data_IF_813765641946
#
_entry.id   IF_813765641946
#
_cell.length_a   1.000
_cell.length_b   1.000
_cell.length_c   1.000
_cell.angle_alpha   90.00
_cell.angle_beta   90.00
_cell.angle_gamma   90.00
#
_symmetry.space_group_name_H-M   'P 1'
#
loop_
_entity.id
_entity.type
_entity.pdbx_description
1 polymer ?
#
# COMPACT_ATOMS: atom_id res chain seq x y z
N UNK A 1 31.10 48.68 25.37
CA UNK A 1 30.57 48.21 27.09
C UNK A 1 31.05 46.40 27.13
N UNK A 2 30.99 46.28 28.47
CA UNK A 2 31.71 45.26 29.01
C UNK A 2 31.66 43.95 28.83
N UNK A 3 32.42 42.96 28.53
CA UNK A 3 32.98 41.88 29.03
C UNK A 3 32.19 41.44 29.57
N UNK A 4 31.72 39.81 29.74
CA UNK A 4 32.10 38.74 31.04
C UNK A 4 31.54 37.10 30.06
N UNK A 5 32.27 36.44 30.24
CA UNK A 5 32.00 35.16 30.07
C UNK A 5 31.14 34.80 31.79
N UNK A 6 30.59 33.84 31.47
CA UNK A 6 30.81 32.60 33.30
C UNK A 6 30.53 31.58 33.11
N UNK A 7 31.41 30.50 33.52
CA UNK A 7 31.68 29.06 32.96
C UNK A 7 30.39 28.30 34.90
N UNK A 8 30.16 27.71 34.74
CA UNK A 8 30.48 26.49 35.51
C UNK A 8 29.55 25.09 35.33
N UNK A 9 30.25 24.31 35.66
CA UNK A 9 30.09 22.53 35.45
C UNK A 9 30.04 22.18 37.27
N UNK A 10 29.81 21.08 37.42
CA UNK A 10 29.71 20.09 38.62
C UNK A 10 28.58 20.22 39.35
N UNK A 11 28.51 18.31 39.94
CA UNK A 11 28.96 17.30 39.36
C UNK A 11 28.10 16.52 40.78
N UNK A 12 28.13 15.16 40.54
CA UNK A 12 28.25 14.37 42.08
C UNK A 12 26.33 13.72 42.30
N UNK A 13 25.98 12.91 42.20
CA UNK A 13 26.65 10.68 42.09
C UNK A 13 25.87 10.92 44.01
N UNK A 14 25.56 9.55 43.96
CA UNK A 14 25.16 8.70 44.87
C UNK A 14 23.86 8.26 45.83
N UNK A 15 23.09 7.62 46.51
CA UNK A 15 23.62 6.16 46.02
C UNK A 15 22.01 4.93 46.38
N UNK A 16 22.57 4.10 45.86
CA UNK A 16 21.67 2.56 46.38
C UNK A 16 20.64 2.52 47.37
N UNK A 17 20.26 1.58 47.27
CA UNK A 17 19.78 -0.14 47.91
C UNK A 17 18.89 0.29 49.42
N UNK A 18 17.62 -0.62 49.80
CA UNK A 18 17.24 -1.69 49.49
C UNK A 18 16.15 -1.85 50.64
N UNK A 19 14.80 -2.99 50.24
CA UNK A 19 14.41 -3.18 51.62
C UNK A 19 13.79 -4.64 50.95
N UNK A 20 14.25 -5.96 51.41
CA UNK A 20 13.31 -6.96 50.84
C UNK A 20 12.24 -7.26 52.44
N UNK A 21 10.98 -8.01 51.79
CA UNK A 21 10.25 -8.71 52.73
C UNK A 21 9.88 -10.01 51.54
N UNK A 22 10.06 -11.10 52.15
CA UNK A 22 9.56 -12.18 51.35
C UNK A 22 8.12 -12.39 52.61
N UNK A 23 7.40 -12.94 51.51
CA UNK A 23 6.61 -14.56 51.56
C UNK A 23 5.42 -14.67 50.21
N UNK A 24 4.92 -16.31 50.02
CA UNK A 24 5.15 -16.77 49.14
C UNK A 24 3.63 -16.95 48.43
N UNK A 25 3.66 -17.53 47.02
CA UNK A 25 2.64 -18.20 46.09
C UNK A 25 2.03 -17.01 45.44
N UNK A 26 2.41 -16.93 44.31
CA UNK A 26 1.25 -17.09 43.10
C UNK A 26 2.82 -17.57 41.93
N UNK A 27 2.14 -18.34 41.20
CA UNK A 27 2.88 -18.91 40.13
C UNK A 27 2.93 -17.91 39.13
N UNK A 28 4.35 -17.04 39.04
CA UNK A 28 4.50 -16.47 37.51
C UNK A 28 4.77 -17.61 36.35
N UNK A 29 3.94 -17.23 35.65
CA UNK A 29 4.39 -18.48 34.20
C UNK A 29 4.90 -16.80 33.46
N UNK A 30 5.97 -17.02 33.60
CA UNK A 30 7.07 -15.78 32.51
C UNK A 30 6.31 -16.35 31.17
N UNK A 31 5.66 -15.70 30.44
CA UNK A 31 5.99 -15.70 29.29
C UNK A 31 6.78 -15.02 28.93
N UNK A 32 8.27 -15.34 28.53
CA UNK A 32 9.49 -15.06 28.00
C UNK A 32 8.83 -14.33 26.30
N UNK A 33 8.80 -13.49 26.55
CA UNK A 33 8.42 -11.98 25.39
C UNK A 33 9.78 -12.78 24.28
N UNK A 34 9.52 -13.93 23.33
CA UNK A 34 10.02 -14.01 22.66
C UNK A 34 10.25 -13.02 21.29
N UNK A 35 11.14 -12.05 20.99
CA UNK A 35 11.82 -10.89 20.50
C UNK A 35 12.35 -11.74 19.64
N UNK A 36 12.17 -11.46 18.16
CA UNK A 36 13.43 -11.93 16.97
C UNK A 36 14.05 -11.38 17.30
N UNK A 37 15.35 -11.95 17.27
CA UNK A 37 16.47 -11.26 17.28
C UNK A 37 17.37 -11.43 16.63
N UNK A 38 18.18 -9.75 15.47
CA UNK A 38 18.62 -9.76 14.64
C UNK A 38 20.39 -10.35 14.90
N UNK A 39 20.91 -11.43 14.37
CA UNK A 39 22.22 -12.06 15.01
C UNK A 39 22.85 -12.18 13.26
N UNK A 40 24.58 -11.38 13.71
CA UNK A 40 24.98 -11.22 12.58
C UNK A 40 25.85 -13.00 12.77
N UNK A 41 25.85 -13.81 11.62
CA UNK A 41 26.47 -14.98 11.55
C UNK A 41 28.23 -14.74 11.55
N UNK A 42 28.53 -15.19 12.58
CA UNK A 42 30.27 -15.23 12.47
C UNK A 42 30.89 -15.88 11.46
N UNK A 43 31.55 -14.64 10.15
CA UNK A 43 32.50 -14.85 9.80
C UNK A 43 32.99 -13.96 8.11
N UNK A 44 31.17 -13.36 7.99
CA UNK A 44 31.63 -12.87 6.40
C UNK A 44 30.55 -11.58 6.47
N UNK A 45 30.69 -10.78 6.06
CA UNK A 45 30.10 -9.42 5.29
C UNK A 45 28.68 -9.73 4.46
N UNK A 46 27.56 -10.34 6.14
CA UNK A 46 26.53 -10.53 5.57
C UNK A 46 25.92 -9.91 5.73
N UNK A 47 24.75 -9.32 5.31
CA UNK A 47 23.58 -8.51 6.05
C UNK A 47 22.83 -8.75 6.74
N UNK A 48 22.00 -8.04 7.76
CA UNK A 48 21.40 -9.21 9.43
C UNK A 48 20.19 -9.18 8.64
N UNK A 49 19.85 -10.59 8.68
CA UNK A 49 18.54 -11.07 8.25
C UNK A 49 17.88 -11.62 9.74
N UNK A 50 16.23 -11.09 9.71
CA UNK A 50 15.10 -11.27 10.35
C UNK A 50 15.03 -12.91 10.88
N UNK A 51 15.27 -13.46 11.86
CA UNK A 51 14.99 -15.04 12.08
C UNK A 51 13.63 -14.91 13.39
N UNK A 52 12.71 -15.90 12.54
CA UNK A 52 11.57 -16.18 13.28
C UNK A 52 12.06 -17.63 13.67
N UNK A 53 11.51 -18.00 14.71
CA UNK A 53 11.27 -19.95 15.28
C UNK A 53 10.40 -20.76 14.52
N UNK A 54 10.08 -20.35 13.61
CA UNK A 54 8.75 -21.04 13.07
C UNK A 54 7.75 -20.14 11.71
N UNK A 55 7.14 -20.54 11.31
CA UNK A 55 6.08 -20.02 10.55
C UNK A 55 5.11 -19.41 10.87
N UNK A 56 4.35 -19.92 12.59
CA UNK A 56 3.50 -18.81 13.15
C UNK A 56 4.13 -17.48 13.36
N UNK A 57 5.51 -17.74 14.00
CA UNK A 57 6.00 -16.70 14.55
C UNK A 57 6.11 -15.17 13.20
N UNK A 58 6.63 -16.19 12.16
CA UNK A 58 6.59 -15.02 10.88
C UNK A 58 5.19 -14.53 10.78
N UNK A 59 4.16 -15.06 10.17
CA UNK A 59 2.97 -15.23 9.89
C UNK A 59 2.11 -14.31 10.88
N UNK A 60 2.73 -13.89 12.65
CA UNK A 60 2.04 -13.06 12.86
C UNK A 60 3.01 -11.99 13.12
N UNK A 61 3.97 -11.56 12.80
CA UNK A 61 4.78 -10.32 12.00
C UNK A 61 4.10 -9.82 10.92
N UNK A 62 3.74 -10.86 9.68
CA UNK A 62 3.51 -10.47 8.75
C UNK A 62 1.85 -9.90 8.87
N UNK A 63 1.15 -10.37 9.68
CA UNK A 63 -0.26 -10.07 10.24
C UNK A 63 -0.43 -8.85 10.63
N UNK A 64 0.83 -8.35 11.64
CA UNK A 64 0.88 -6.88 12.39
C UNK A 64 1.44 -5.94 11.27
N UNK A 65 2.32 -6.52 10.25
CA UNK A 65 2.10 -4.68 9.30
C UNK A 65 1.23 -5.11 8.36
N UNK A 66 0.16 -5.84 7.66
CA UNK A 66 -1.12 -5.74 7.15
C UNK A 66 -2.01 -5.43 7.84
N UNK A 67 -1.94 -5.17 9.34
CA UNK A 67 -2.75 -4.21 9.91
C UNK A 67 -2.87 -2.62 10.36
N UNK A 68 -1.28 -2.38 10.02
CA UNK A 68 -0.80 -1.18 9.91
C UNK A 68 -1.70 -0.35 8.70
N UNK A 69 -2.24 0.82 8.93
CA UNK A 69 -2.93 1.95 7.83
C UNK A 69 -2.26 2.77 7.10
N UNK A 70 -0.70 2.84 7.03
CA UNK A 70 0.33 3.60 6.61
C UNK A 70 1.72 3.02 6.05
N UNK A 71 2.43 2.94 5.11
CA UNK A 71 3.83 2.76 4.90
C UNK A 71 4.42 3.49 6.06
N UNK A 72 3.96 4.40 6.60
CA UNK A 72 5.19 5.15 7.64
C UNK A 72 4.93 4.43 8.42
N UNK A 73 3.45 3.95 9.23
CA UNK A 73 3.01 3.37 10.73
C UNK A 73 3.76 1.73 10.33
N UNK A 74 3.98 1.16 9.26
CA UNK A 74 4.93 -0.14 9.02
C UNK A 74 6.29 0.30 9.33
N UNK A 75 7.37 1.23 8.56
CA UNK A 75 8.70 1.16 8.84
C UNK A 75 8.82 1.59 10.45
N UNK A 76 7.90 2.61 11.15
CA UNK A 76 8.12 3.13 12.85
C UNK A 76 8.16 1.56 13.38
N UNK A 77 7.13 0.46 13.00
CA UNK A 77 6.85 -0.47 13.88
C UNK A 77 8.12 -1.60 13.44
N UNK A 78 8.80 -1.64 12.34
CA UNK A 78 9.79 -2.34 11.94
C UNK A 78 10.89 -2.14 12.91
N UNK A 79 11.28 -1.08 12.46
CA UNK A 79 12.77 -0.24 13.01
C UNK A 79 12.38 0.09 14.61
N UNK A 80 11.08 0.10 15.51
CA UNK A 80 11.03 -0.01 16.62
C UNK A 80 11.13 -1.70 17.29
N UNK A 81 10.96 -2.87 17.06
CA UNK A 81 10.74 -3.68 16.76
C UNK A 81 12.55 -4.37 16.32
N UNK A 82 12.81 -4.25 15.19
CA UNK A 82 14.50 -4.31 14.86
C UNK A 82 15.05 -3.33 14.33
N UNK A 83 15.65 -2.79 15.25
CA UNK A 83 16.13 -1.67 14.94
C UNK A 83 17.73 -1.50 13.94
N UNK A 84 18.51 -2.28 14.28
CA UNK A 84 19.56 -2.57 13.10
C UNK A 84 19.49 -3.39 11.85
N UNK A 85 18.18 -3.87 11.67
CA UNK A 85 17.86 -4.05 10.24
C UNK A 85 16.69 -2.91 9.03
N UNK A 86 17.49 -3.23 8.05
CA UNK A 86 17.48 -2.78 6.95
C UNK A 86 16.88 -3.73 5.66
N UNK A 87 14.65 -3.08 5.93
CA UNK A 87 14.71 -3.75 4.55
C UNK A 87 14.62 -3.67 3.22
N UNK A 88 13.93 -4.51 2.23
CA UNK A 88 13.81 -4.42 1.15
C UNK A 88 13.47 -2.94 0.85
N UNK A 89 12.48 -2.83 1.52
CA UNK A 89 11.40 -1.44 1.57
C UNK A 89 12.04 -0.63 1.66
N UNK A 90 13.10 -0.45 2.75
CA UNK A 90 13.53 0.87 2.97
C UNK A 90 14.58 1.22 2.08
N UNK A 91 15.10 0.51 1.33
CA UNK A 91 16.21 0.21 0.46
C UNK A 91 15.59 0.83 -0.78
N UNK A 92 14.07 0.82 -1.04
CA UNK A 92 12.53 1.15 -1.87
C UNK A 92 12.97 2.29 -2.04
N UNK A 93 12.06 2.79 -0.89
CA UNK A 93 11.94 4.47 0.13
C UNK A 93 13.35 5.19 -0.30
N UNK A 94 14.75 4.95 0.08
CA UNK A 94 15.39 5.48 -0.44
C UNK A 94 15.65 5.54 -2.16
N UNK A 95 15.78 4.62 -2.67
CA UNK A 95 15.40 4.51 -4.31
C UNK A 95 14.37 5.68 -4.69
N UNK A 96 12.96 5.64 -4.37
CA UNK A 96 12.51 7.03 -4.62
C UNK A 96 12.55 8.29 -4.03
N UNK A 97 13.32 8.35 -3.34
CA UNK A 97 13.47 9.82 -3.10
C UNK A 97 14.86 10.19 -3.80
N UNK A 98 15.89 9.34 -3.86
CA UNK A 98 17.15 9.71 -5.13
C UNK A 98 16.57 9.80 -6.27
N UNK A 99 15.51 8.97 -6.75
CA UNK A 99 14.90 9.05 -8.08
C UNK A 99 13.94 10.77 -8.25
N UNK A 100 13.78 11.11 -7.57
CA UNK A 100 13.11 12.55 -7.39
C UNK A 100 13.93 13.32 -7.27
N UNK A 101 15.00 13.43 -6.64
CA UNK A 101 15.22 14.89 -5.85
C UNK A 101 16.94 14.73 -6.77
N UNK A 102 17.68 13.74 -7.49
CA UNK A 102 19.16 13.51 -7.38
C UNK A 102 19.21 13.05 -8.77
N UNK A 103 18.80 11.96 -9.42
CA UNK A 103 18.88 11.59 -11.00
C UNK A 103 18.18 12.64 -11.61
N UNK A 104 18.95 12.69 -12.98
CA UNK A 104 18.94 13.80 -14.11
C UNK A 104 18.50 13.13 -15.42
N UNK A 105 18.42 14.26 -16.42
CA UNK A 105 18.09 13.26 -17.61
C UNK A 105 19.76 12.98 -18.28
N UNK A 106 20.49 12.38 -17.74
CA UNK A 106 22.04 11.96 -18.33
C UNK A 106 21.69 10.44 -17.79
N UNK A 107 22.36 9.73 -18.74
CA UNK A 107 22.98 8.70 -18.44
C UNK A 107 23.68 7.89 -17.68
N UNK A 108 24.52 8.60 -17.66
CA UNK A 108 25.84 8.88 -16.37
C UNK A 108 24.79 9.06 -14.61
N UNK A 109 23.72 9.33 -14.40
CA UNK A 109 22.89 9.96 -13.84
C UNK A 109 22.15 8.44 -13.21
N UNK A 110 21.96 8.31 -14.13
CA UNK A 110 20.44 6.97 -14.32
C UNK A 110 21.36 5.51 -14.15
N UNK A 111 22.42 5.47 -14.77
CA UNK A 111 23.49 4.15 -14.62
C UNK A 111 24.13 4.21 -13.20
N UNK A 112 24.41 5.11 -12.36
CA UNK A 112 24.80 5.34 -11.22
C UNK A 112 23.61 4.84 -10.39
N UNK A 113 22.40 5.84 -10.22
CA UNK A 113 21.67 5.25 -9.60
C UNK A 113 21.13 3.85 -9.63
N UNK A 114 21.17 3.13 -10.97
CA UNK A 114 20.29 1.80 -11.10
C UNK A 114 21.87 0.56 -10.39
N UNK A 115 23.08 0.90 -10.73
CA UNK A 115 24.27 0.20 -9.89
C UNK A 115 24.14 -0.23 -8.24
N UNK A 116 23.87 1.77 -7.75
CA UNK A 116 23.77 1.51 -6.28
C UNK A 116 22.37 0.84 -5.83
N UNK A 117 21.18 0.66 -6.79
CA UNK A 117 19.78 0.17 -6.36
C UNK A 117 19.94 -1.04 -6.66
N UNK A 118 20.83 -1.60 -7.59
CA UNK A 118 20.93 -3.11 -8.28
C UNK A 118 20.10 -4.28 -7.71
N UNK A 119 19.89 -4.43 -5.90
CA UNK A 119 18.81 -5.37 -5.66
C UNK A 119 17.53 -5.22 -5.60
N UNK A 120 17.21 -4.11 -6.76
CA UNK A 120 15.94 -3.83 -6.93
C UNK A 120 15.52 -4.26 -8.73
N UNK A 121 14.15 -4.56 -8.93
CA UNK A 121 14.33 -4.78 -10.43
C UNK A 121 13.92 -3.51 -11.40
N UNK A 122 14.92 -3.94 -12.70
CA UNK A 122 14.78 -2.92 -13.25
C UNK A 122 14.50 -3.14 -14.53
N UNK A 123 13.04 -2.64 -15.17
CA UNK A 123 12.74 -3.73 -16.24
C UNK A 123 13.30 -3.42 -17.63
N UNK A 124 13.41 -2.04 -17.67
CA UNK A 124 14.36 -1.11 -18.58
C UNK A 124 13.39 -1.95 -20.54
N UNK A 125 11.85 -2.32 -19.96
CA UNK A 125 10.98 -2.28 -21.07
C UNK A 125 10.18 -1.25 -21.56
N UNK A 126 10.59 -1.23 -22.80
CA UNK A 126 9.56 0.42 -23.49
C UNK A 126 10.10 1.07 -22.92
N UNK A 127 9.11 2.45 -22.42
CA UNK A 127 9.10 3.50 -21.81
C UNK A 127 9.68 3.70 -20.05
N UNK A 128 9.60 1.94 -19.75
CA UNK A 128 9.46 1.16 -18.47
C UNK A 128 10.96 1.48 -17.86
N UNK A 129 11.12 3.11 -17.38
CA UNK A 129 12.38 3.40 -16.63
C UNK A 129 12.36 3.13 -15.44
N UNK A 130 11.07 2.35 -14.41
CA UNK A 130 11.39 2.48 -13.14
C UNK A 130 12.24 1.46 -12.58
N UNK A 131 11.80 1.44 -11.11
CA UNK A 131 12.08 0.00 -10.36
C UNK A 131 11.49 -0.19 -9.27
N UNK A 132 11.35 -2.05 -8.97
CA UNK A 132 10.59 -2.57 -8.74
C UNK A 132 10.85 -3.26 -7.69
N UNK A 133 10.07 -3.84 -6.27
CA UNK A 133 10.59 -4.88 -5.14
C UNK A 133 10.15 -5.50 -6.42
N UNK A 134 10.83 -6.65 -6.27
CA UNK A 134 10.53 -8.23 -7.32
C UNK A 134 10.27 -9.11 -5.64
N UNK A 135 8.97 -8.90 -5.52
CA UNK A 135 7.96 -9.78 -4.50
C UNK A 135 6.36 -9.23 -4.64
N UNK A 136 5.72 -10.40 -4.82
CA UNK A 136 4.06 -10.10 -5.21
C UNK A 136 3.23 -9.67 -3.86
N UNK A 137 4.27 -10.23 -2.43
CA UNK A 137 4.13 -9.59 -1.32
C UNK A 137 4.59 -8.77 -0.90
N UNK A 138 4.21 -7.26 -1.35
CA UNK A 138 4.95 -6.46 -0.09
C UNK A 138 4.75 -6.05 0.83
N UNK A 139 4.20 -6.56 1.74
CA UNK A 139 3.86 -6.21 3.26
C UNK A 139 4.87 -7.36 3.57
N UNK A 140 5.65 -8.33 2.97
CA UNK A 140 6.58 -9.31 3.40
C UNK A 140 8.47 -8.56 3.26
N UNK A 141 8.14 -7.31 2.07
CA UNK A 141 9.15 -6.81 1.69
C UNK A 141 9.50 -5.84 3.17
N UNK A 142 8.90 -5.52 4.34
CA UNK A 142 9.31 -4.76 5.33
C UNK A 142 10.38 -5.78 6.21
N UNK A 143 9.85 -7.32 5.97
CA UNK A 143 10.49 -8.14 7.19
C UNK A 143 11.79 -8.93 6.55
N UNK A 144 12.10 -8.44 4.90
CA UNK A 144 13.37 -9.16 4.44
C UNK A 144 14.80 -8.77 4.30
N UNK A 145 15.60 -8.56 4.04
CA UNK A 145 17.38 -8.26 3.94
C UNK A 145 17.34 -7.81 1.97
N UNK A 146 18.35 -7.02 1.92
CA UNK A 146 18.58 -6.63 0.57
C UNK A 146 18.68 -8.02 -0.36
N UNK A 147 19.16 -9.22 0.34
CA UNK A 147 18.91 -10.37 -0.87
C UNK A 147 17.19 -11.35 -0.78
N UNK A 148 16.63 -10.40 -0.21
CA UNK A 148 14.85 -11.40 0.19
C UNK A 148 14.98 -12.05 1.32
N UNK A 149 15.91 -12.30 1.73
CA UNK A 149 16.19 -13.01 2.83
C UNK A 149 15.19 -13.12 3.94
N UNK A 150 14.88 -14.29 4.38
CA UNK A 150 14.46 -14.09 5.93
C UNK A 150 14.70 -15.82 6.70
N UNK A 151 14.82 -15.31 7.99
CA UNK A 151 15.15 -17.42 8.46
C UNK A 151 14.51 -17.56 9.07
N UNK A 152 13.28 -18.33 8.97
CA UNK A 152 12.41 -19.37 9.54
C UNK A 152 12.85 -20.78 10.00
N UNK A 153 12.82 -21.13 11.19
CA UNK A 153 12.80 -22.19 12.13
C UNK A 153 14.24 -22.66 11.52
N UNK A 154 15.61 -21.77 11.67
CA UNK A 154 16.89 -22.12 11.25
C UNK A 154 17.11 -22.19 9.77
N UNK A 155 15.83 -21.98 8.89
CA UNK A 155 16.50 -21.88 7.54
C UNK A 155 15.89 -20.73 6.74
N UNK A 156 17.31 -20.21 6.00
CA UNK A 156 16.92 -18.77 5.08
C UNK A 156 16.00 -19.43 3.87
N UNK A 157 15.50 -18.57 3.82
CA UNK A 157 14.22 -18.21 2.53
C UNK A 157 14.16 -17.13 1.98
N UNK A 158 13.96 -17.33 0.76
CA UNK A 158 14.01 -16.06 -0.41
C UNK A 158 12.44 -16.09 -0.69
N UNK A 159 11.90 -14.49 -0.48
CA UNK A 159 10.94 -14.14 -0.91
C UNK A 159 10.79 -13.86 -1.82
N UNK A 160 11.79 -13.48 -3.18
CA UNK A 160 11.68 -12.87 -4.32
C UNK A 160 10.85 -14.00 -5.11
N UNK A 161 9.89 -13.69 -5.97
CA UNK A 161 9.11 -14.01 -6.44
C UNK A 161 8.63 -13.68 -8.16
N UNK A 162 9.55 -12.54 -8.56
CA UNK A 162 9.23 -11.97 -9.58
C UNK A 162 11.02 -11.57 -10.43
N UNK A 163 10.75 -12.27 -11.93
CA UNK A 163 11.95 -12.62 -12.09
C UNK A 163 12.08 -11.72 -13.88
N UNK A 164 10.17 -11.30 -14.02
CA UNK A 164 10.56 -10.62 -15.46
C UNK A 164 9.18 -9.56 -15.55
N UNK A 165 9.52 -8.96 -16.67
CA UNK A 165 8.24 -7.67 -16.51
C UNK A 165 7.08 -8.76 -16.47
N UNK A 166 6.44 -9.40 -17.44
CA UNK A 166 5.33 -10.09 -17.46
C UNK A 166 4.56 -10.21 -15.91
N UNK A 167 5.73 -11.07 -15.21
CA UNK A 167 5.32 -11.51 -13.83
C UNK A 167 4.80 -9.59 -13.33
N UNK A 168 5.47 -8.92 -13.06
CA UNK A 168 5.33 -7.23 -12.54
C UNK A 168 4.22 -6.74 -13.46
N UNK A 169 4.00 -7.09 -14.81
CA UNK A 169 2.64 -6.30 -14.74
C UNK A 169 1.11 -6.88 -14.43
N UNK A 170 1.63 -8.47 -14.46
CA UNK A 170 0.32 -8.91 -13.91
C UNK A 170 0.34 -8.76 -12.48
N UNK A 171 0.99 -7.93 -11.43
CA UNK A 171 0.77 -7.16 -10.13
C UNK A 171 -0.20 -6.31 -10.71
N UNK A 172 0.11 -5.55 -11.61
CA UNK A 172 -0.72 -4.32 -12.06
C UNK A 172 0.47 -2.80 -11.78
N UNK A 173 1.90 -3.48 -11.22
CA UNK A 173 2.59 -2.61 -11.06
C UNK A 173 3.74 -1.50 -11.91
N UNK A 174 3.93 -2.78 -13.03
CA UNK A 174 4.66 -2.06 -14.27
C UNK A 174 3.45 -0.56 -14.86
N UNK A 175 4.82 0.25 -15.46
CA UNK A 175 4.51 0.78 -16.22
C UNK A 175 4.14 0.42 -17.77
N UNK A 176 3.16 0.12 -17.79
CA UNK A 176 2.20 0.28 -19.58
C UNK A 176 1.15 0.79 -19.68
N UNK A 177 1.32 0.87 -21.08
CA UNK A 177 0.29 1.94 -21.93
C UNK A 177 -0.99 0.78 -22.22
N UNK A 178 -2.28 0.96 -21.50
CA UNK A 178 -3.45 0.11 -21.62
C UNK A 178 -4.17 0.38 -23.13
N UNK A 179 -4.19 -0.31 -23.65
CA UNK A 179 -4.59 0.29 -25.64
C UNK A 179 -5.93 1.25 -25.73
N UNK A 180 -7.19 1.25 -24.55
CA UNK A 180 -7.95 2.34 -24.56
C UNK A 180 -8.41 2.46 -23.12
N UNK A 181 -8.74 3.14 -22.54
CA UNK A 181 -9.74 3.62 -20.93
C UNK A 181 -11.26 2.57 -21.38
N UNK A 182 -11.55 2.34 -20.35
CA UNK A 182 -12.92 2.18 -20.48
C UNK A 182 -13.59 3.19 -20.18
N UNK A 183 -14.49 4.08 -21.22
CA UNK A 183 -15.24 5.22 -21.44
C UNK A 183 -16.28 4.98 -21.04
N UNK A 184 -16.92 4.41 -21.27
CA UNK A 184 -18.31 3.88 -21.76
C UNK A 184 -19.45 3.08 -20.71
N UNK A 185 -19.87 3.47 -19.92
CA UNK A 185 -21.65 3.68 -19.71
C UNK A 185 -22.43 1.91 -19.85
N UNK A 186 -22.22 1.13 -19.79
CA UNK A 186 -23.09 -0.46 -20.10
C UNK A 186 -22.80 -0.93 -18.59
N UNK A 187 -24.30 -0.77 -17.75
CA UNK A 187 -24.49 -2.30 -16.74
C UNK A 187 -24.18 -3.32 -17.48
N UNK A 188 -22.63 -3.50 -16.17
CA UNK A 188 -22.04 -4.63 -16.66
C UNK A 188 -22.56 -5.71 -16.09
N UNK A 189 -22.68 -7.13 -15.75
CA UNK A 189 -22.71 -8.41 -14.90
C UNK A 189 -21.22 -8.81 -14.52
N UNK A 190 -21.67 -9.02 -13.04
CA UNK A 190 -19.99 -9.65 -12.19
C UNK A 190 -20.16 -10.71 -11.39
N UNK A 191 -19.48 -11.49 -11.12
CA UNK A 191 -19.30 -12.82 -10.68
C UNK A 191 -18.92 -12.45 -9.27
N UNK A 192 -19.78 -13.13 -8.34
CA UNK A 192 -20.30 -12.26 -6.67
C UNK A 192 -19.33 -14.17 -6.27
N UNK A 193 -17.88 -14.84 -6.72
CA UNK A 193 -17.17 -15.33 -6.59
C UNK A 193 -15.99 -15.84 -5.19
N UNK A 194 -16.07 -14.36 -4.20
CA UNK A 194 -15.17 -14.16 -3.44
C UNK A 194 -15.82 -13.19 -2.25
N UNK A 195 -15.22 -13.03 -1.18
CA UNK A 195 -15.60 -11.74 -0.32
C UNK A 195 -14.50 -11.06 -0.54
N UNK A 196 -13.58 -11.12 -1.42
CA UNK A 196 -12.46 -9.85 -1.91
C UNK A 196 -12.31 -10.07 -3.36
N UNK A 197 -12.76 -8.99 -3.98
CA UNK A 197 -12.93 -8.77 -5.78
C UNK A 197 -12.21 -7.42 -5.91
N UNK A 198 -11.35 -7.53 -6.49
CA UNK A 198 -10.41 -6.06 -7.16
C UNK A 198 -11.01 -5.18 -7.68
N UNK A 199 -11.73 -6.36 -8.77
CA UNK A 199 -12.53 -4.94 -9.53
C UNK A 199 -13.76 -5.36 -9.81
N UNK A 200 -15.17 -4.67 -9.61
CA UNK A 200 -16.33 -4.68 -9.72
C UNK A 200 -17.20 -3.84 -10.90
N UNK A 201 -16.93 -4.29 -11.78
CA UNK A 201 -17.68 -3.97 -13.35
C UNK A 201 -16.50 -3.08 -14.07
N UNK A 202 -16.78 -1.65 -14.80
CA UNK A 202 -16.14 -1.19 -15.05
C UNK A 202 -14.84 -0.46 -14.45
N UNK A 203 -13.99 -0.17 -14.87
CA UNK A 203 -13.06 0.73 -14.22
C UNK A 203 -12.70 1.73 -15.03
N UNK A 204 -12.18 2.93 -14.35
CA UNK A 204 -11.71 3.93 -15.53
C UNK A 204 -10.18 3.96 -15.26
N UNK A 205 -9.40 4.49 -16.07
CA UNK A 205 -7.98 5.00 -16.46
C UNK A 205 -8.14 6.10 -17.50
N UNK A 206 -7.48 7.68 -16.59
CA UNK A 206 -7.48 8.53 -17.82
C UNK A 206 -6.90 8.21 -18.96
N UNK A 207 -5.53 7.24 -19.00
CA UNK A 207 -4.45 7.37 -20.03
C UNK A 207 -3.76 8.19 -19.21
N UNK A 208 -1.99 7.51 -19.61
CA UNK A 208 -1.14 8.95 -19.12
C UNK A 208 -1.46 10.08 -20.44
N UNK A 209 -0.99 11.42 -19.27
CA UNK A 209 -0.66 12.28 -19.82
C UNK A 209 0.14 12.88 -19.10
N UNK A 210 1.11 13.30 -20.39
CA UNK A 210 2.87 14.27 -20.26
C UNK A 210 2.72 15.79 -19.66
N UNK A 211 3.06 16.24 -18.59
CA UNK A 211 2.95 17.71 -18.08
C UNK A 211 4.98 17.70 -18.32
N UNK A 212 5.40 18.42 -19.30
CA UNK A 212 6.99 18.60 -19.22
C UNK A 212 8.09 17.14 -19.16
N UNK A 213 8.20 17.15 -17.79
CA UNK A 213 9.33 16.50 -17.17
C UNK A 213 8.25 15.04 -16.37
N UNK A 214 6.97 15.26 -16.34
CA UNK A 214 6.46 14.45 -15.89
C UNK A 214 4.83 13.94 -16.07
N UNK A 215 4.81 12.13 -16.05
CA UNK A 215 3.50 11.59 -16.40
C UNK A 215 2.18 11.72 -15.47
N UNK A 216 1.89 11.70 -15.82
CA UNK A 216 0.06 11.62 -14.40
C UNK A 216 -0.62 10.66 -15.09
N UNK A 217 -1.52 9.41 -14.41
CA UNK A 217 -2.95 9.62 -14.90
C UNK A 217 -3.58 8.95 -13.35
N UNK A 218 -4.94 9.03 -13.80
CA UNK A 218 -5.87 8.87 -12.66
C UNK A 218 -6.70 7.34 -12.72
N UNK A 219 -6.62 6.52 -12.08
CA UNK A 219 -7.85 5.49 -12.38
C UNK A 219 -8.65 5.42 -11.24
N UNK A 220 -9.55 4.81 -11.60
CA UNK A 220 -11.02 4.78 -10.26
C UNK A 220 -11.44 2.93 -10.39
N UNK A 221 -11.57 2.71 -9.35
CA UNK A 221 -12.60 1.06 -9.89
C UNK A 221 -13.48 1.13 -8.49
N UNK A 222 -14.74 0.20 -8.70
CA UNK A 222 -15.08 -0.75 -7.27
C UNK A 222 -14.58 -1.69 -6.95
N UNK A 223 -14.36 -2.13 -5.78
CA UNK A 223 -13.75 -3.32 -4.58
C UNK A 223 -14.47 -3.68 -4.12
N UNK A 224 -14.54 -5.02 -3.56
CA UNK A 224 -15.14 -5.63 -2.73
C UNK A 224 -13.69 -6.04 -1.99
N UNK A 225 -14.08 -5.93 -0.26
CA UNK A 225 -12.85 -6.11 0.51
C UNK A 225 -13.25 -7.03 1.55
N UNK A 226 -12.80 -8.22 1.78
CA UNK A 226 -13.45 -8.81 3.11
C UNK A 226 -13.40 -8.32 4.50
N UNK A 227 -14.86 -8.01 4.98
CA UNK A 227 -14.60 -7.77 6.24
C UNK A 227 -15.38 -8.34 7.24
N UNK A 228 -14.99 -8.29 8.47
CA UNK A 228 -16.01 -8.93 9.50
C UNK A 228 -16.05 -8.12 10.74
N UNK A 229 -17.40 -7.57 10.63
CA UNK A 229 -18.13 -6.70 11.25
C UNK A 229 -18.06 -7.20 13.32
N UNK A 230 -18.27 -8.63 13.38
CA UNK A 230 -18.65 -9.56 14.36
C UNK A 230 -18.15 -10.66 14.49
N UNK A 231 -17.43 -11.25 15.26
CA UNK A 231 -17.06 -12.59 15.78
C UNK A 231 -18.22 -13.85 14.78
N UNK A 232 -17.53 -14.47 13.81
CA UNK A 232 -18.20 -15.42 13.01
C UNK A 232 -18.71 -14.59 11.75
N UNK A 233 -19.03 -14.00 11.59
CA UNK A 233 -19.72 -13.07 10.66
C UNK A 233 -18.57 -12.57 9.29
N UNK A 234 -18.63 -12.84 8.40
CA UNK A 234 -17.52 -12.79 7.06
C UNK A 234 -18.22 -12.26 5.96
N UNK A 235 -17.89 -10.92 5.61
CA UNK A 235 -18.47 -9.88 4.59
C UNK A 235 -17.68 -9.75 3.89
N UNK A 236 -18.19 -8.75 2.83
CA UNK A 236 -17.73 -7.56 1.73
C UNK A 236 -18.09 -6.29 2.37
N UNK A 237 -17.04 -5.19 1.99
CA UNK A 237 -17.57 -3.75 2.10
C UNK A 237 -16.92 -3.77 0.62
N UNK A 238 -18.11 -2.92 0.33
CA UNK A 238 -17.79 -1.97 -1.33
C UNK A 238 -17.12 -0.48 -0.97
N UNK A 239 -16.05 -0.68 -1.71
CA UNK A 239 -15.69 0.56 -1.97
C UNK A 239 -14.99 0.74 -3.30
N UNK A 240 -15.06 2.40 -3.17
CA UNK A 240 -14.59 3.37 -4.81
C UNK A 240 -13.04 3.37 -4.41
N UNK A 241 -12.33 3.01 -5.30
CA UNK A 241 -10.83 2.90 -5.42
C UNK A 241 -10.26 3.71 -6.65
N UNK A 242 -9.72 4.98 -5.54
CA UNK A 242 -8.57 5.79 -6.54
C UNK A 242 -7.58 5.94 -6.78
N UNK A 243 -6.51 5.94 -7.47
CA UNK A 243 -5.07 5.15 -7.80
C UNK A 243 -4.61 6.67 -8.85
N UNK A 244 -3.99 7.38 -8.25
CA UNK A 244 -3.35 8.08 -8.95
C UNK A 244 -1.88 8.02 -9.27
N UNK A 245 -1.44 7.83 -10.15
CA UNK A 245 -0.23 7.30 -10.68
C UNK A 245 0.80 8.36 -11.10
N UNK A 246 2.34 8.47 -10.59
CA UNK A 246 2.84 9.40 -11.76
C UNK A 246 3.95 8.70 -12.27
N UNK A 247 4.56 9.59 -12.91
CA UNK A 247 6.06 9.17 -13.11
C UNK A 247 6.88 10.57 -13.86
N UNK A 248 8.25 10.41 -13.03
CA UNK A 248 9.45 11.68 -13.61
C UNK A 248 10.09 10.72 -15.20
N UNK A 249 10.45 12.47 -16.15
CA UNK A 249 11.12 11.78 -16.99
C UNK A 249 12.56 11.18 -16.54
N UNK A 250 13.47 10.37 -17.68
CA UNK A 250 14.51 9.76 -17.35
C UNK A 250 14.92 9.74 -18.91
N UNK A 251 16.59 9.99 -18.77
CA UNK A 251 16.98 9.72 -20.35
C UNK A 251 16.80 8.52 -20.88
N UNK A 252 16.11 6.97 -20.53
CA UNK A 252 15.28 6.05 -20.79
C UNK A 252 14.16 6.03 -20.77
N UNK A 253 13.25 6.75 -20.56
CA UNK A 253 12.00 6.47 -20.24
C UNK A 253 11.76 7.70 -19.25
N UNK A 254 10.72 6.91 -18.28
CA UNK A 254 9.40 7.24 -17.31
C UNK A 254 9.97 6.15 -16.17
N UNK A 255 10.46 6.85 -14.98
CA UNK A 255 10.97 6.05 -13.73
C UNK A 255 9.57 6.71 -12.40
N UNK A 256 9.07 5.74 -11.58
CA UNK A 256 8.41 5.72 -10.46
C UNK A 256 9.50 6.41 -9.93
N UNK A 257 9.11 7.58 -8.69
CA UNK A 257 9.90 8.55 -7.77
C UNK A 257 8.99 8.64 -6.80
N UNK A 258 9.19 9.58 -5.55
CA UNK A 258 8.56 9.93 -4.35
C UNK A 258 7.97 11.69 -4.97
N UNK A 259 7.16 11.45 -4.40
CA UNK A 259 6.24 12.74 -4.82
C UNK A 259 5.05 12.92 -3.61
N UNK A 260 3.99 13.76 -3.68
CA UNK A 260 3.09 14.33 -2.60
C UNK A 260 2.01 14.66 -3.83
N UNK A 261 0.71 14.25 -3.52
CA UNK A 261 -0.29 14.74 -4.09
C UNK A 261 -1.65 14.55 -3.03
N UNK A 262 -2.77 15.54 -3.35
CA UNK A 262 -4.08 15.37 -2.63
C UNK A 262 -4.98 15.19 -3.84
N UNK A 263 -5.95 14.56 -3.51
CA UNK A 263 -7.45 14.20 -4.42
C UNK A 263 -8.84 14.89 -3.87
N UNK A 264 -9.20 15.44 -4.19
CA UNK A 264 -10.32 16.06 -3.52
C UNK A 264 -11.41 15.86 -4.88
N UNK A 265 -12.65 16.10 -4.69
CA UNK A 265 -13.93 16.01 -5.58
C UNK A 265 -15.26 15.19 -5.38
N UNK A 266 -16.00 14.75 -6.22
CA UNK A 266 -17.13 14.56 -5.29
C UNK A 266 -18.08 13.21 -6.65
N UNK A 267 -18.38 12.19 -5.94
CA UNK A 267 -18.89 11.00 -6.63
C UNK A 267 -20.79 10.98 -6.82
N UNK A 268 -21.13 11.63 -7.42
CA UNK A 268 -22.87 11.39 -7.57
C UNK A 268 -22.87 10.01 -7.08
N UNK A 269 -23.79 9.14 -6.24
CA UNK A 269 -24.65 7.96 -6.27
C UNK A 269 -25.70 8.07 -6.11
N UNK A 270 -26.86 7.80 -7.42
CA UNK A 270 -27.94 7.02 -7.42
C UNK A 270 -28.94 7.34 -6.44
N UNK A 271 -29.47 7.86 -5.76
CA UNK A 271 -30.50 7.41 -4.42
C UNK A 271 -29.76 7.56 -3.58
N UNK A 272 -28.46 8.25 -3.18
CA UNK A 272 -28.14 7.85 -2.42
C UNK A 272 -27.45 9.84 -1.80
N UNK A 273 -26.55 9.74 -0.90
CA UNK A 273 -26.23 10.85 -0.55
C UNK A 273 -24.80 11.00 -1.54
N UNK A 274 -24.14 12.27 -2.22
CA UNK A 274 -23.20 12.32 -2.72
C UNK A 274 -21.61 11.83 -2.14
N UNK A 275 -20.83 11.16 -2.47
CA UNK A 275 -19.33 10.98 -2.14
C UNK A 275 -18.26 11.97 -2.10
N UNK A 276 -18.07 11.93 -0.93
CA UNK A 276 -16.61 13.11 -1.24
C UNK A 276 -15.56 12.33 -1.12
N UNK A 277 -14.51 12.97 -2.35
CA UNK A 277 -13.04 12.80 -2.11
C UNK A 277 -12.47 13.43 -1.51
N UNK A 278 -11.29 13.44 -0.79
CA UNK A 278 -10.36 14.32 0.13
C UNK A 278 -9.38 12.55 0.88
N UNK A 279 -8.63 13.07 0.16
CA UNK A 279 -6.79 12.36 0.12
C UNK A 279 -6.06 12.78 0.02
N UNK A 280 -4.58 13.03 0.77
CA UNK A 280 -3.82 13.38 0.64
C UNK A 280 -2.43 12.64 0.79
N UNK A 281 -1.76 12.08 0.18
CA UNK A 281 -0.41 11.26 0.24
C UNK A 281 0.77 11.42 -0.30
N UNK A 282 2.20 10.92 0.32
CA UNK A 282 3.48 11.37 0.01
C UNK A 282 4.04 10.40 0.27
N UNK A 283 4.55 9.68 -0.76
CA UNK A 283 5.73 8.39 -1.14
C UNK A 283 5.32 8.18 -2.61
N UNK A 284 5.59 7.15 -2.67
CA UNK A 284 5.78 6.55 -4.05
C UNK A 284 4.89 6.37 -4.85
N UNK A 285 5.26 6.81 -6.39
CA UNK A 285 4.13 6.70 -7.53
C UNK A 285 3.29 5.99 -7.92
N UNK A 286 2.17 5.62 -6.86
CA UNK A 286 1.08 5.54 -7.10
C UNK A 286 0.53 5.69 -5.55
N UNK A 287 -0.49 6.23 -5.60
CA UNK A 287 -1.44 7.58 -4.61
C UNK A 287 -2.58 7.01 -4.41
N UNK A 288 -3.12 5.83 -4.01
CA UNK A 288 -4.51 5.09 -3.52
C UNK A 288 -4.95 5.37 -2.11
N UNK A 289 -6.51 5.29 -2.45
CA UNK A 289 -7.37 5.78 -1.66
C UNK A 289 -8.58 5.31 -1.56
N UNK A 290 -9.37 4.13 -0.55
CA UNK A 290 -10.36 3.63 -0.52
C UNK A 290 -11.68 4.61 0.38
N UNK A 291 -12.79 4.43 -0.68
CA UNK A 291 -13.82 5.53 0.07
C UNK A 291 -15.09 4.15 0.12
N UNK A 292 -15.95 4.19 1.30
CA UNK A 292 -16.95 2.96 0.96
C UNK A 292 -17.86 3.63 -0.03
N UNK A 293 -18.81 2.72 -0.18
CA UNK A 293 -20.18 3.43 -1.42
C UNK A 293 -20.98 1.73 -1.38
N UNK A 294 -22.38 2.58 -1.37
CA UNK A 294 -23.61 1.27 -1.25
C UNK A 294 -23.43 0.54 -2.29
N UNK A 295 -24.11 -0.76 -1.86
CA UNK A 295 -24.36 -1.91 -2.89
C UNK A 295 -25.74 -2.09 -2.58
N UNK A 296 -26.74 -1.64 -3.39
CA UNK A 296 -28.53 -1.69 -3.67
C UNK A 296 -28.25 -3.53 -3.63
N UNK A 297 -29.21 -4.04 -2.55
CA UNK A 297 -29.54 -5.20 -2.78
C UNK A 297 -31.22 -5.76 -3.13
N UNK A 298 -31.13 -6.35 -3.97
CA UNK A 298 -33.25 -6.31 -3.92
C UNK A 298 -33.47 -7.96 -3.78
N UNK A 299 -34.35 -8.41 -4.64
CA UNK A 299 -34.48 -9.40 -4.28
C UNK A 299 -35.81 -9.67 -5.39
N UNK A 300 -35.39 -10.67 -6.69
CA UNK A 300 -35.99 -10.82 -7.21
C UNK A 300 -36.27 -12.58 -8.16
N UNK A 301 -37.31 -13.36 -8.59
CA UNK A 301 -37.65 -14.37 -9.15
C UNK A 301 -36.63 -15.90 -8.34
N UNK A 302 -36.42 -14.82 -6.77
CA UNK A 302 -35.46 -16.53 -6.05
C UNK A 302 -33.93 -15.88 -6.24
N UNK A 303 -33.31 -14.67 -7.05
CA UNK A 303 -32.57 -14.18 -6.46
C UNK A 303 -32.12 -13.15 -5.69
N UNK A 304 -31.02 -12.92 -5.08
CA UNK A 304 -30.66 -12.01 -4.70
C UNK A 304 -29.63 -11.11 -6.01
N UNK A 305 -30.41 -9.68 -6.16
CA UNK A 305 -29.44 -9.39 -6.94
C UNK A 305 -28.63 -7.83 -6.13
N UNK A 306 -27.66 -7.73 -6.50
CA UNK A 306 -26.96 -6.81 -6.32
C UNK A 306 -26.33 -5.84 -7.21
N UNK A 307 -26.93 -4.51 -6.90
CA UNK A 307 -26.45 -3.78 -8.15
C UNK A 307 -25.97 -2.61 -7.44
N UNK A 308 -24.55 -2.30 -8.15
CA UNK A 308 -23.93 -1.07 -8.11
C UNK A 308 -24.36 -0.03 -9.37
N UNK A 309 -24.31 1.61 -8.59
CA UNK A 309 -25.44 2.03 -9.25
C UNK A 309 -24.01 2.78 -10.46
N UNK A 310 -24.64 3.15 -11.86
CA UNK A 310 -23.65 4.10 -12.34
C UNK A 310 -23.11 5.05 -11.36
N UNK A 311 -21.84 6.23 -11.65
CA UNK A 311 -21.36 7.09 -10.91
C UNK A 311 -21.08 8.53 -11.77
N UNK A 312 -21.73 9.32 -11.45
CA UNK A 312 -21.14 10.07 -11.75
C UNK A 312 -19.93 11.00 -11.34
N UNK A 313 -18.20 10.84 -11.57
CA UNK A 313 -17.52 10.99 -10.91
C UNK A 313 -16.81 12.65 -11.48
N UNK A 314 -16.49 13.79 -10.18
CA UNK A 314 -15.54 14.47 -10.39
C UNK A 314 -14.51 14.45 -9.65
N UNK A 315 -13.06 14.58 -9.85
CA UNK A 315 -12.22 14.53 -8.91
C UNK A 315 -11.23 15.88 -9.85
N UNK A 316 -10.11 16.19 -8.66
CA UNK A 316 -8.98 17.40 -9.16
C UNK A 316 -7.79 16.77 -8.16
N UNK A 317 -6.86 16.51 -9.25
CA UNK A 317 -5.80 16.43 -8.35
C UNK A 317 -4.98 17.70 -8.39
N UNK A 318 -4.07 17.74 -7.26
CA UNK A 318 -2.97 18.72 -6.83
C UNK A 318 -1.50 17.92 -6.38
N UNK A 319 -0.80 18.10 -7.23
CA UNK A 319 0.30 16.93 -7.61
C UNK A 319 1.80 17.78 -7.42
N UNK A 320 2.40 17.91 -6.64
CA UNK A 320 3.43 18.49 -6.30
C UNK A 320 4.42 18.52 -7.86
N UNK A 321 4.12 17.57 -8.87
CA UNK A 321 5.09 17.69 -9.82
C UNK A 321 4.55 18.47 -10.72
N UNK A 322 3.61 18.90 -10.78
CA UNK A 322 2.64 19.47 -11.98
C UNK A 322 2.15 20.80 -11.21
N UNK A 323 2.65 22.13 -11.43
CA UNK A 323 2.15 22.81 -11.13
C UNK A 323 0.58 23.96 -11.19
N UNK A 324 -0.13 23.46 -12.15
CA UNK A 324 -1.42 23.23 -12.07
C UNK A 324 -2.37 22.40 -11.86
N UNK A 325 -4.22 22.48 -11.05
CA UNK A 325 -4.64 21.65 -10.79
C UNK A 325 -4.87 20.77 -11.91
N UNK A 326 -4.91 19.19 -11.71
CA UNK A 326 -5.70 18.12 -12.81
C UNK A 326 -7.07 17.83 -12.31
N UNK A 327 -7.89 18.11 -13.82
CA UNK A 327 -9.53 17.71 -13.47
C UNK A 327 -9.79 16.54 -14.14
N UNK A 328 -10.49 15.32 -13.65
CA UNK A 328 -10.82 14.78 -14.25
C UNK A 328 -12.15 14.31 -13.97
N UNK A 329 -13.03 14.05 -15.19
CA UNK A 329 -14.73 14.18 -15.25
C UNK A 329 -14.79 12.58 -15.74
N UNK A 330 -15.65 11.89 -15.13
CA UNK A 330 -16.00 10.36 -15.76
C UNK A 330 -17.50 10.21 -15.30
N UNK A 331 -17.93 8.82 -15.96
CA UNK A 331 -19.04 8.31 -16.18
C UNK A 331 -18.26 6.89 -15.71
N UNK A 332 -18.54 6.48 -14.37
CA UNK A 332 -18.43 4.96 -14.11
C UNK A 332 -19.52 4.29 -14.23
N UNK A 333 -19.53 3.12 -14.93
CA UNK A 333 -20.29 2.34 -15.66
C UNK A 333 -21.42 1.80 -14.57
N UNK A 334 -22.44 1.20 -14.49
CA UNK A 334 -23.03 -0.06 -13.11
C UNK A 334 -22.51 -0.79 -13.44
N UNK A 335 -22.86 -1.86 -12.57
CA UNK A 335 -22.63 -3.07 -12.11
C UNK A 335 -23.74 -4.23 -11.30
N UNK A 336 -23.59 -4.99 -11.90
CA UNK A 336 -24.78 -6.22 -11.13
C UNK A 336 -24.30 -7.56 -10.60
N UNK A 337 -25.05 -7.92 -9.83
CA UNK A 337 -24.92 -9.88 -9.94
C UNK A 337 -25.91 -10.34 -9.53
N UNK A 338 -26.30 -11.55 -9.50
CA UNK A 338 -27.29 -12.29 -9.14
C UNK A 338 -26.63 -13.74 -8.83
N UNK A 339 -27.42 -13.30 -7.58
CA UNK A 339 -27.66 -15.40 -7.01
C UNK A 339 -28.35 -15.63 -6.19
N UNK A 340 -28.61 -17.03 -6.45
CA UNK A 340 -29.79 -17.94 -6.10
C UNK A 340 -29.59 -17.84 -5.15
N UNK A 341 -31.05 -18.06 -4.22
CA UNK A 341 -31.20 -17.91 -2.51
C UNK A 341 -30.78 -19.07 -2.01
N UNK A 342 -30.65 -20.38 -2.84
CA UNK A 342 -30.19 -21.42 -1.94
C UNK A 342 -28.26 -21.54 -2.67
N UNK A 343 -27.76 -20.66 -2.56
CA UNK A 343 -26.29 -20.10 -3.40
C UNK A 343 -25.73 -19.64 -2.28
N UNK A 344 -24.31 -20.82 -1.00
CA UNK A 344 -24.02 -19.38 -0.11
C UNK A 344 -23.14 -18.61 -0.46
N UNK A 345 -23.32 -17.23 -0.27
CA UNK A 345 -22.45 -16.60 -0.72
C UNK A 345 -21.81 -15.51 0.39
N UNK A 346 -20.63 -14.67 0.06
CA UNK A 346 -20.30 -13.81 0.53
C UNK A 346 -21.46 -12.51 1.21
N UNK A 347 -21.59 -12.34 2.63
CA UNK A 347 -22.38 -11.16 2.41
C UNK A 347 -21.92 -10.14 2.79
N UNK A 348 -22.71 -9.43 1.44
CA UNK A 348 -22.27 -7.97 0.92
C UNK A 348 -22.98 -7.35 2.17
N UNK A 349 -22.04 -7.03 3.24
CA UNK A 349 -22.86 -5.34 4.14
C UNK A 349 -22.65 -4.30 3.75
N UNK A 350 -24.37 -3.99 3.36
CA UNK A 350 -24.41 -2.52 2.70
C UNK A 350 -24.14 -1.72 3.22
N UNK A 351 -23.29 -0.82 2.94
CA UNK A 351 -23.43 1.09 3.43
C UNK A 351 -24.63 1.72 4.35
N UNK A 352 -25.02 1.34 4.86
CA UNK A 352 -26.29 2.03 5.60
C UNK A 352 -26.29 3.34 6.14
N UNK A 353 -26.09 3.65 5.37
CA UNK A 353 -26.10 5.64 5.85
C UNK A 353 -27.47 5.76 5.93
N UNK A 354 -28.32 5.84 6.92
CA UNK A 354 -29.52 6.50 7.07
C UNK A 354 -30.46 7.97 6.52
N UNK A 355 -30.40 7.50 5.31
CA UNK A 355 -31.49 8.27 4.59
C UNK A 355 -32.63 9.06 5.34
N UNK A 356 -32.58 9.66 6.58
CA UNK A 356 -33.73 10.10 6.68
C UNK A 356 -34.72 10.55 6.07
N UNK A 357 -35.54 9.90 5.75
CA UNK A 357 -36.85 10.14 4.74
C UNK A 357 -37.95 10.34 5.60
N UNK A 358 -37.93 11.93 5.99
CA UNK A 358 -39.34 12.97 6.40
C UNK A 358 -39.93 13.50 5.16
#
# INVERSE_FOLDING_TARGET
MKKTTFSAAISLILCVASCSSDDPTMSNLSMESNVPTTKNTRGSEETPILHFTDMLEFNNALTRIRSLNSSKEKIEWVHSTYPEFNSVQDIYNSAMIEMENEVDETEESYLNFKEKFNTLYFPMYGEDAGFYIPMSDLDAAYLVNENYMVNIGGNDICLKDIDNYNELMSTGRAYYEMPQPMLTGTMVEFSLSSTDINSVGPEYDSGWVQYDKRKVKLKARRRFVSFSPAPGFNGSKSLFHTEFCFRKKTIFGWSNSDSTSSISGTVKIPGTHDLQLNSSHSGTSSHDYDYEIPVFITVSNGYWVYTCPELTCNATVLYRGVAQALTYNWIMGGAYAKTPYSANHATIVPCIEQGVNN
#
